data_IF_813872158910
#
_entry.id   IF_813872158910
#
_cell.length_a   1.000
_cell.length_b   1.000
_cell.length_c   1.000
_cell.angle_alpha   90.00
_cell.angle_beta   90.00
_cell.angle_gamma   90.00
#
_symmetry.space_group_name_H-M   'P 1'
#
loop_
_entity.id
_entity.type
_entity.pdbx_description
1 polymer ?
#
# COMPACT_ATOMS: atom_id res chain seq x y z
N UNK A 1 73.10 -8.06 16.45
CA UNK A 1 71.61 -7.84 16.58
C UNK A 1 70.26 -8.06 15.39
N UNK A 2 69.86 -9.50 15.25
CA UNK A 2 68.57 -9.09 14.98
C UNK A 2 67.19 -9.32 15.14
N UNK A 3 66.88 -8.16 14.15
CA UNK A 3 65.28 -7.93 14.37
C UNK A 3 65.09 -8.78 13.61
N UNK A 4 63.80 -9.10 14.18
CA UNK A 4 62.69 -10.43 13.60
C UNK A 4 61.67 -9.46 13.74
N UNK A 5 60.82 -9.54 12.09
CA UNK A 5 59.98 -8.63 12.02
C UNK A 5 58.80 -9.81 11.97
N UNK A 6 57.93 -9.31 12.27
CA UNK A 6 56.52 -10.52 13.01
C UNK A 6 55.52 -9.85 12.38
N UNK A 7 55.15 -10.56 11.34
CA UNK A 7 54.23 -9.83 10.16
C UNK A 7 52.56 -10.98 11.28
N UNK A 8 51.67 -9.76 11.96
CA UNK A 8 50.50 -10.31 12.47
C UNK A 8 49.35 -10.75 11.11
N UNK A 9 49.13 -11.26 10.99
CA UNK A 9 48.08 -11.70 9.64
C UNK A 9 46.75 -11.60 10.81
N UNK A 10 46.18 -10.58 10.04
CA UNK A 10 44.81 -10.42 10.50
C UNK A 10 43.78 -11.41 9.95
N UNK A 11 43.17 -11.89 10.27
CA UNK A 11 41.62 -12.90 9.42
C UNK A 11 40.48 -11.96 9.07
N UNK A 12 40.89 -12.13 7.43
CA UNK A 12 39.87 -11.22 6.97
C UNK A 12 38.22 -12.28 7.13
N UNK A 13 37.45 -11.30 8.17
CA UNK A 13 36.29 -12.03 8.38
C UNK A 13 35.31 -11.85 7.19
N UNK A 14 34.99 -12.49 6.29
CA UNK A 14 34.04 -12.50 5.10
C UNK A 14 32.52 -12.52 6.28
N UNK A 15 32.21 -11.29 6.19
CA UNK A 15 30.33 -10.33 6.55
C UNK A 15 29.87 -11.46 5.30
N UNK A 16 29.21 -12.86 5.28
CA UNK A 16 28.23 -13.19 4.32
C UNK A 16 27.29 -11.88 4.76
N UNK A 17 26.76 -10.92 3.69
CA UNK A 17 25.72 -10.87 3.89
C UNK A 17 24.53 -11.84 3.53
N UNK A 18 23.99 -12.23 4.65
CA UNK A 18 22.70 -12.81 4.18
C UNK A 18 21.35 -11.73 3.82
N UNK A 19 21.18 -11.87 2.36
CA UNK A 19 20.13 -11.34 1.44
C UNK A 19 19.15 -11.44 2.22
N UNK A 20 18.19 -10.27 3.04
CA UNK A 20 16.98 -11.05 3.44
C UNK A 20 16.57 -10.71 2.41
N UNK A 21 15.81 -11.55 1.36
CA UNK A 21 14.81 -11.36 0.42
C UNK A 21 13.76 -11.43 1.24
N UNK A 22 13.05 -9.69 1.21
CA UNK A 22 11.58 -9.23 1.26
C UNK A 22 10.95 -10.35 0.47
N UNK A 23 10.46 -11.12 1.18
CA UNK A 23 9.27 -12.33 0.63
C UNK A 23 7.83 -11.24 0.65
N UNK A 24 8.10 -11.63 -1.26
CA UNK A 24 6.36 -10.81 -1.45
C UNK A 24 5.23 -11.59 -0.89
N UNK A 25 4.30 -10.65 -0.77
CA UNK A 25 2.85 -11.00 -0.34
C UNK A 25 2.20 -12.64 -0.54
N UNK A 26 2.91 -12.99 -1.79
CA UNK A 26 2.66 -14.25 -2.43
C UNK A 26 3.02 -15.30 -1.86
N UNK A 27 4.27 -15.18 -1.18
CA UNK A 27 4.97 -16.32 -0.31
C UNK A 27 4.29 -16.64 0.80
N UNK A 28 3.70 -15.62 1.38
CA UNK A 28 3.35 -15.46 2.77
C UNK A 28 1.91 -16.68 3.01
N UNK A 29 1.90 -17.69 3.46
CA UNK A 29 0.82 -18.74 3.58
C UNK A 29 -0.08 -17.59 4.45
N UNK A 30 -1.10 -17.53 3.75
CA UNK A 30 -2.38 -16.70 4.34
C UNK A 30 -2.45 -17.72 5.23
N UNK A 31 -2.45 -17.08 6.87
CA UNK A 31 -2.58 -17.90 8.12
C UNK A 31 -3.98 -18.05 7.81
N UNK A 32 -4.56 -19.20 8.72
CA UNK A 32 -5.93 -19.18 8.66
C UNK A 32 -6.21 -18.99 9.73
N UNK A 33 -6.80 -17.45 9.96
CA UNK A 33 -6.68 -16.69 10.82
C UNK A 33 -8.42 -17.31 12.13
N UNK A 34 -9.17 -17.69 10.56
CA UNK A 34 -10.66 -17.94 11.22
C UNK A 34 -10.86 -19.52 10.17
N UNK A 35 -11.61 -20.56 11.04
CA UNK A 35 -11.90 -21.46 10.75
C UNK A 35 -12.99 -21.17 10.99
N UNK A 36 -13.86 -20.49 9.46
CA UNK A 36 -14.74 -20.20 9.46
C UNK A 36 -15.66 -21.46 8.71
N UNK A 37 -16.92 -21.88 9.00
CA UNK A 37 -17.81 -22.72 8.10
C UNK A 37 -18.34 -22.73 6.54
N UNK A 38 -17.82 -21.14 6.67
CA UNK A 38 -18.06 -20.93 5.37
C UNK A 38 -16.95 -21.00 4.29
N UNK A 39 -17.38 -21.44 3.08
CA UNK A 39 -16.78 -21.75 1.89
C UNK A 39 -17.00 -20.30 1.11
N UNK A 40 -15.62 -19.66 1.39
CA UNK A 40 -15.38 -18.45 0.71
C UNK A 40 -14.98 -18.71 -0.67
N UNK A 41 -15.73 -18.08 -1.82
CA UNK A 41 -15.41 -18.13 -3.12
C UNK A 41 -14.49 -16.76 -3.74
N UNK A 42 -13.24 -17.03 -4.34
CA UNK A 42 -13.05 -15.63 -4.95
C UNK A 42 -13.70 -14.93 -5.90
N UNK A 43 -14.00 -13.78 -5.67
CA UNK A 43 -14.85 -13.15 -7.51
C UNK A 43 -13.78 -11.76 -7.66
N UNK A 44 -13.03 -11.17 -7.04
CA UNK A 44 -11.73 -10.81 -7.40
C UNK A 44 -10.37 -10.09 -6.48
N UNK A 45 -9.93 -10.18 -7.24
CA UNK A 45 -8.49 -9.63 -6.78
C UNK A 45 -7.34 -9.26 -7.54
N UNK A 46 -6.62 -8.64 -7.74
CA UNK A 46 -5.37 -7.92 -8.23
C UNK A 46 -4.04 -7.97 -6.99
N UNK A 47 -3.51 -8.87 -7.90
CA UNK A 47 -2.37 -9.33 -7.45
C UNK A 47 -0.94 -8.06 -8.16
N UNK A 48 -1.02 -6.77 -8.78
CA UNK A 48 -0.10 -6.50 -9.23
C UNK A 48 0.71 -6.60 -9.68
N UNK A 49 0.55 -7.89 -10.95
CA UNK A 49 1.76 -8.77 -11.80
C UNK A 49 2.58 -7.61 -12.90
N UNK A 50 1.68 -6.73 -12.97
CA UNK A 50 2.00 -6.06 -14.43
C UNK A 50 2.73 -4.39 -13.64
N UNK A 51 4.04 -4.05 -14.09
CA UNK A 51 5.00 -3.03 -13.44
C UNK A 51 4.25 -1.70 -14.78
N UNK A 52 3.98 -1.10 -14.16
CA UNK A 52 3.46 0.49 -14.65
C UNK A 52 2.56 1.50 -13.87
N UNK A 53 1.48 1.61 -14.79
CA UNK A 53 0.07 1.85 -14.55
C UNK A 53 -0.68 1.89 -13.47
N UNK A 54 -1.32 1.05 -12.24
CA UNK A 54 -2.57 0.59 -11.94
C UNK A 54 -3.58 -0.15 -13.35
N UNK A 55 -4.05 -1.59 -13.58
CA UNK A 55 -4.50 -2.04 -14.14
C UNK A 55 -6.15 -1.27 -14.92
N UNK A 56 -6.24 -0.36 -15.61
CA UNK A 56 -7.24 0.23 -15.82
C UNK A 56 -8.99 -0.51 -16.05
N UNK A 57 -9.10 -1.80 -16.03
CA UNK A 57 -9.71 -2.83 -15.73
C UNK A 57 -10.20 -2.67 -14.08
N UNK A 58 -9.42 -2.84 -13.67
CA UNK A 58 -9.79 -2.93 -12.38
C UNK A 58 -9.78 -1.46 -11.32
N UNK A 59 -9.25 -1.10 -11.75
CA UNK A 59 -9.11 0.54 -10.99
C UNK A 59 -9.19 2.28 -11.83
N UNK A 60 -9.48 3.12 -10.95
CA UNK A 60 -9.58 4.13 -11.61
C UNK A 60 -8.93 5.19 -10.64
N UNK A 61 -8.19 6.45 -11.07
CA UNK A 61 -7.77 7.44 -10.23
C UNK A 61 -9.30 7.89 -8.99
N UNK A 62 -9.11 8.09 -7.78
CA UNK A 62 -9.55 8.37 -7.12
C UNK A 62 -9.12 10.04 -6.74
N UNK A 63 -9.99 11.47 -7.21
CA UNK A 63 -10.00 12.65 -7.06
C UNK A 63 -10.42 12.97 -5.10
N UNK A 64 -10.27 12.09 -4.74
CA UNK A 64 -11.20 12.24 -3.47
C UNK A 64 -10.96 13.73 -2.35
N UNK A 65 -9.67 13.73 -2.56
CA UNK A 65 -9.23 14.88 -2.08
C UNK A 65 -8.47 15.80 -2.94
N UNK A 66 -8.23 17.16 -2.75
CA UNK A 66 -7.51 17.46 -3.87
C UNK A 66 -6.08 17.89 -3.34
N UNK A 67 -5.29 17.29 -2.74
CA UNK A 67 -4.30 16.27 -2.79
C UNK A 67 -3.90 14.79 -3.44
N UNK A 68 -4.64 14.59 -4.09
CA UNK A 68 -4.84 13.00 -4.67
C UNK A 68 -4.44 13.75 -6.26
N UNK A 69 -3.41 12.94 -6.86
CA UNK A 69 -3.29 13.34 -8.36
C UNK A 69 -2.90 12.02 -9.14
N UNK A 70 -2.99 12.02 -10.17
CA UNK A 70 -3.21 11.05 -11.05
C UNK A 70 -2.03 10.81 -12.02
N UNK A 71 -1.52 10.77 -11.17
CA UNK A 71 0.19 10.68 -11.72
C UNK A 71 1.04 9.38 -11.38
N UNK A 72 2.27 8.72 -12.53
CA UNK A 72 2.96 7.87 -12.11
C UNK A 72 4.07 8.06 -11.15
N UNK A 73 4.13 9.33 -9.92
CA UNK A 73 5.32 9.70 -9.38
C UNK A 73 4.37 8.91 -8.13
N UNK A 74 2.85 9.11 -8.36
CA UNK A 74 2.31 9.09 -6.69
C UNK A 74 1.66 7.50 -6.53
N UNK A 75 1.37 6.94 -8.05
CA UNK A 75 -0.01 6.21 -8.32
C UNK A 75 1.06 5.16 -9.10
N UNK A 76 1.38 4.22 -9.03
CA UNK A 76 2.24 2.98 -9.89
C UNK A 76 2.10 1.43 -8.98
N UNK A 77 2.48 0.76 -10.39
CA UNK A 77 2.84 -0.79 -10.02
C UNK A 77 3.94 -1.02 -10.15
N UNK A 78 4.66 -1.50 -9.28
CA UNK A 78 6.02 -2.18 -9.21
C UNK A 78 6.51 -3.35 -8.49
N UNK A 79 7.27 -4.29 -8.74
CA UNK A 79 7.93 -5.26 -8.35
C UNK A 79 6.09 -5.89 -7.45
N UNK A 80 5.43 -6.44 -8.08
CA UNK A 80 4.39 -7.08 -7.34
C UNK A 80 3.29 -5.90 -6.48
N UNK A 81 3.42 -5.14 -6.53
CA UNK A 81 3.16 -4.18 -5.54
C UNK A 81 2.09 -2.73 -5.97
N UNK A 82 1.15 -2.10 -5.58
CA UNK A 82 0.60 -0.97 -5.81
C UNK A 82 1.30 -0.07 -5.05
N UNK A 83 2.01 0.78 -5.41
CA UNK A 83 2.37 1.93 -4.92
C UNK A 83 1.79 3.12 -4.65
N UNK A 84 1.38 3.64 -3.48
CA UNK A 84 0.55 4.57 -3.38
C UNK A 84 1.80 5.63 -2.77
N UNK A 85 2.53 7.20 -3.21
CA UNK A 85 2.90 7.73 -2.65
C UNK A 85 2.28 8.92 -1.97
N UNK A 86 2.55 9.35 -0.97
CA UNK A 86 2.59 11.39 -0.54
C UNK A 86 3.97 11.08 -0.87
N UNK A 87 4.02 12.77 -1.63
CA UNK A 87 5.36 13.64 -1.65
C UNK A 87 5.41 14.95 -1.59
N UNK A 88 6.23 15.77 -1.31
CA UNK A 88 6.22 17.08 -1.53
C UNK A 88 5.33 17.43 -3.32
N UNK A 89 4.88 18.48 -3.26
CA UNK A 89 4.23 19.33 -4.36
C UNK A 89 5.43 20.72 -4.18
N UNK A 90 6.05 20.53 -5.45
CA UNK A 90 7.05 21.50 -5.88
C UNK A 90 6.41 22.69 -6.70
N UNK A 91 5.23 22.66 -6.98
CA UNK A 91 4.67 23.15 -8.10
C UNK A 91 4.22 24.64 -7.25
N UNK A 92 5.26 26.23 -7.86
CA UNK A 92 4.80 27.20 -6.97
C UNK A 92 3.89 28.11 -7.92
N UNK A 93 2.45 27.09 -8.14
CA UNK A 93 1.56 27.90 -8.58
C UNK A 93 0.10 26.94 -7.94
N UNK A 94 0.55 25.91 -7.58
CA UNK A 94 -0.33 25.12 -6.76
C UNK A 94 0.03 25.22 -4.94
N UNK A 95 -1.38 25.40 -4.59
CA UNK A 95 -1.52 26.33 -2.93
C UNK A 95 -1.73 24.44 -2.27
N UNK A 96 -1.74 23.65 -2.89
CA UNK A 96 -1.40 22.44 -2.05
C UNK A 96 -0.16 21.83 -2.10
N UNK A 97 0.57 21.50 -0.58
CA UNK A 97 1.75 21.50 -0.46
C UNK A 97 2.13 19.51 -0.64
N UNK A 98 1.13 18.81 -0.77
CA UNK A 98 1.50 17.42 -0.73
C UNK A 98 0.72 17.05 -1.57
N UNK A 99 1.31 16.03 -2.70
CA UNK A 99 0.45 15.13 -3.61
C UNK A 99 0.58 13.75 -3.27
N UNK A 100 -0.85 13.23 -3.32
CA UNK A 100 -0.79 11.44 -2.70
C UNK A 100 -1.20 10.80 -3.90
N UNK A 101 -1.24 9.53 -4.11
CA UNK A 101 -1.62 8.46 -4.77
C UNK A 101 -2.71 8.27 -4.27
N UNK A 102 -4.43 8.02 -4.92
CA UNK A 102 -5.31 7.68 -4.63
C UNK A 102 -6.19 6.54 -5.84
N UNK A 103 -6.49 5.70 -5.66
CA UNK A 103 -7.41 4.47 -6.43
C UNK A 103 -8.66 4.15 -6.11
N UNK A 104 -9.75 4.01 -6.82
CA UNK A 104 -10.82 3.39 -6.19
C UNK A 104 -11.45 2.09 -7.60
N UNK A 105 -12.32 2.01 -6.81
CA UNK A 105 -12.98 0.39 -8.02
C UNK A 105 -13.97 1.04 -8.71
N UNK A 106 -14.34 2.58 -8.61
CA UNK A 106 -16.13 2.71 -9.16
C UNK A 106 -15.56 2.58 -10.55
N UNK A 107 -16.94 2.14 -10.83
CA UNK A 107 -17.22 1.73 -12.29
C UNK A 107 -16.32 0.58 -13.11
N UNK A 108 -15.97 -0.41 -11.70
CA UNK A 108 -15.03 -1.29 -12.47
C UNK A 108 -15.54 -2.35 -11.55
N UNK A 109 -15.70 -2.22 -10.14
CA UNK A 109 -16.56 -2.87 -9.65
C UNK A 109 -17.20 -2.91 -7.82
N UNK A 110 -17.86 -3.03 -8.03
CA UNK A 110 -18.82 -2.96 -6.81
C UNK A 110 -19.34 -4.12 -5.63
N UNK A 111 -18.95 -3.91 -4.00
CA UNK A 111 -18.95 -4.98 -3.26
C UNK A 111 -20.10 -4.86 -2.66
N UNK A 112 -21.20 -5.96 -2.14
CA UNK A 112 -22.30 -5.53 -1.32
C UNK A 112 -21.91 -6.10 -0.46
N UNK A 113 -21.32 -7.16 0.18
CA UNK A 113 -20.76 -7.95 0.91
C UNK A 113 -19.74 -8.74 0.61
N UNK A 114 -18.99 -9.36 1.67
CA UNK A 114 -17.87 -10.54 1.71
C UNK A 114 -16.74 -10.51 2.89
N UNK A 115 -15.59 -11.21 2.11
CA UNK A 115 -14.67 -10.93 3.07
C UNK A 115 -13.22 -10.10 1.89
N UNK A 116 -12.65 -9.42 2.71
CA UNK A 116 -11.52 -8.42 2.14
C UNK A 116 -10.23 -8.56 3.17
N UNK A 117 -9.54 -9.07 1.91
CA UNK A 117 -7.81 -9.42 2.33
C UNK A 117 -7.34 -8.58 1.55
N UNK A 118 -6.25 -7.77 2.25
CA UNK A 118 -5.57 -6.95 1.84
C UNK A 118 -3.88 -7.20 2.49
N UNK A 119 -3.16 -7.70 1.73
CA UNK A 119 -1.69 -7.42 2.40
C UNK A 119 -1.16 -6.21 1.95
N UNK A 120 -0.64 -5.55 2.96
CA UNK A 120 -0.10 -3.95 2.66
C UNK A 120 0.85 -3.39 3.48
N UNK A 121 1.69 -2.84 3.13
CA UNK A 121 3.14 -2.41 3.90
C UNK A 121 2.63 -0.81 3.75
N UNK A 122 2.42 -0.24 5.30
CA UNK A 122 1.93 1.33 5.58
C UNK A 122 3.11 1.99 5.96
N UNK A 123 2.75 3.05 5.37
CA UNK A 123 4.08 4.14 5.83
C UNK A 123 3.53 4.58 7.33
N UNK A 124 4.94 5.01 8.12
CA UNK A 124 4.95 5.95 9.55
C UNK A 124 5.67 7.07 9.48
N UNK A 125 5.33 8.35 8.63
CA UNK A 125 5.68 9.41 8.68
C UNK A 125 4.75 9.96 9.18
N UNK A 126 5.58 11.55 9.99
CA UNK A 126 4.16 12.32 10.93
C UNK A 126 3.93 13.20 10.07
N UNK A 127 2.44 12.60 10.02
CA UNK A 127 1.33 13.33 9.17
C UNK A 127 0.48 12.35 7.84
N UNK A 128 0.92 11.49 7.52
CA UNK A 128 0.45 10.01 7.03
C UNK A 128 -0.91 9.75 7.84
N UNK A 129 -1.26 9.15 6.87
CA UNK A 129 -2.71 8.51 6.86
C UNK A 129 -3.06 7.93 5.97
N UNK A 130 -2.43 6.61 5.89
CA UNK A 130 -3.29 5.47 4.96
C UNK A 130 -4.21 4.84 5.02
N UNK A 131 -5.30 4.79 4.34
CA UNK A 131 -6.22 4.07 4.24
C UNK A 131 -6.55 3.21 3.31
N UNK A 132 -7.87 1.95 3.68
CA UNK A 132 -7.99 1.07 3.05
C UNK A 132 -9.51 0.78 3.43
N UNK A 133 -10.39 1.31 2.41
CA UNK A 133 -11.77 1.43 2.47
C UNK A 133 -12.89 1.20 1.54
N UNK A 134 -14.21 1.36 1.92
CA UNK A 134 -15.32 1.77 1.32
C UNK A 134 -16.21 2.80 1.43
N UNK A 135 -16.41 2.86 0.85
CA UNK A 135 -18.17 4.15 0.62
C UNK A 135 -19.23 3.66 -0.56
N UNK A 136 -20.20 4.35 -0.56
CA UNK A 136 -21.63 3.28 -1.32
C UNK A 136 -20.80 4.24 -2.82
N UNK A 137 -21.38 3.60 -3.51
CA UNK A 137 -21.03 3.68 -5.35
C UNK A 137 -22.17 4.75 -5.32
N UNK A 138 -22.87 4.78 -5.30
CA UNK A 138 -24.51 5.66 -5.44
C UNK A 138 -24.42 6.33 -3.93
N UNK A 139 -23.87 7.22 -3.55
CA UNK A 139 -24.00 8.80 -2.69
C UNK A 139 -25.11 9.31 -2.67
N UNK A 140 -26.59 9.31 -4.16
CA UNK A 140 -28.08 9.86 -3.73
C UNK A 140 -28.54 9.38 -3.21
N UNK A 141 -29.06 8.02 -2.94
CA UNK A 141 -29.85 7.55 -2.21
C UNK A 141 -29.85 7.89 -0.62
N UNK A 142 -28.42 7.75 -0.32
CA UNK A 142 -28.34 8.16 1.40
C UNK A 142 -27.55 9.51 1.18
N UNK A 143 -27.43 10.41 0.27
CA UNK A 143 -26.99 11.86 0.45
C UNK A 143 -25.29 11.51 0.63
N UNK A 144 -24.74 12.75 0.19
CA UNK A 144 -23.21 12.92 0.17
C UNK A 144 -22.91 12.71 1.74
N UNK A 145 -21.22 12.71 1.99
CA UNK A 145 -20.96 11.85 2.80
C UNK A 145 -21.18 13.05 3.84
N UNK A 146 -21.20 12.94 5.26
CA UNK A 146 -21.09 11.61 5.68
C UNK A 146 -22.63 10.41 5.93
N UNK A 147 -23.49 10.87 5.33
CA UNK A 147 -25.02 10.45 5.49
C UNK A 147 -25.00 9.25 4.98
N UNK A 148 -24.05 9.09 3.37
CA UNK A 148 -24.00 7.72 3.41
C UNK A 148 -23.25 6.46 3.87
N UNK A 149 -22.20 6.97 4.91
CA UNK A 149 -21.37 6.39 5.91
C UNK A 149 -20.60 5.96 4.96
N UNK A 150 -19.79 4.91 5.37
CA UNK A 150 -18.41 4.65 5.11
C UNK A 150 -18.04 3.26 5.89
N UNK A 151 -17.19 2.76 5.38
CA UNK A 151 -16.63 1.28 6.37
C UNK A 151 -14.75 1.19 6.09
N UNK A 152 -14.30 1.50 7.07
CA UNK A 152 -13.22 1.29 7.18
C UNK A 152 -12.28 0.33 7.21
N UNK A 153 -11.85 -0.53 6.70
CA UNK A 153 -11.02 -1.86 6.70
C UNK A 153 -9.52 -1.75 7.65
N UNK A 154 -9.17 -0.40 7.06
CA UNK A 154 -7.67 -0.34 7.85
C UNK A 154 -7.23 1.18 7.50
N UNK A 155 -7.45 1.76 8.62
CA UNK A 155 -6.49 3.03 8.75
C UNK A 155 -5.30 3.33 10.00
N UNK A 156 -4.02 3.76 9.83
CA UNK A 156 -3.04 4.12 10.26
C UNK A 156 -2.58 5.63 10.27
N UNK A 157 -2.84 6.16 11.91
CA UNK A 157 -2.38 8.09 11.77
C UNK A 157 -0.92 8.03 12.36
N UNK A 158 -0.77 8.35 11.31
CA UNK A 158 1.43 9.29 12.00
C UNK A 158 2.09 7.92 11.89
N UNK A 159 2.61 7.71 13.14
CA UNK A 159 3.86 7.08 13.57
C UNK A 159 3.34 5.48 14.36
N UNK A 160 1.63 5.59 14.58
CA UNK A 160 1.13 5.06 15.71
C UNK A 160 1.44 3.20 14.83
N UNK A 161 1.38 2.65 16.18
CA UNK A 161 1.75 1.19 16.02
C UNK A 161 0.71 0.25 15.82
N UNK A 162 -0.53 1.04 16.12
CA UNK A 162 -2.14 0.49 15.94
C UNK A 162 -2.46 1.00 14.45
N UNK A 163 -3.34 -0.22 14.35
CA UNK A 163 -4.30 0.05 13.06
C UNK A 163 -5.89 -0.20 13.24
N UNK A 164 -6.57 0.74 12.88
CA UNK A 164 -8.32 0.81 13.40
C UNK A 164 -9.05 0.49 12.49
#
# INVERSE_FOLDING_TARGET
>A
MKHKNLLLALPFAFFVFAGISLSSCKDTPVRKLYKSDIDWKLTWQDEFDKDGAPDPEKWVFSPWHPFCRDNNFVTFVKDGKLVLRALPNNDPNDTIRYMAGCVETLGKKDFLYGRFEVCAKLGSAKGSWPAIWLKPTDSTTYGAWPKCGEIDIMEQLNKDTFVY
#
